data_IF_305964519735
#
_entry.id   IF_305964519735
#
_cell.length_a   1.000
_cell.length_b   1.000
_cell.length_c   1.000
_cell.angle_alpha   90.00
_cell.angle_beta   90.00
_cell.angle_gamma   90.00
#
_symmetry.space_group_name_H-M   'P 1'
#
loop_
_entity.id
_entity.type
_entity.pdbx_description
1 polymer ?
#
# COMPACT_ATOMS: atom_id res chain seq x y z
N UNK A 1 -14.37 -12.40 22.53
CA UNK A 1 -12.96 -11.73 23.06
C UNK A 1 -12.62 -10.61 22.26
N UNK A 2 -12.48 -9.27 22.18
CA UNK A 2 -12.12 -8.47 21.65
C UNK A 2 -10.13 -8.63 21.58
N UNK A 3 -9.49 -8.95 20.42
CA UNK A 3 -8.21 -8.82 19.70
C UNK A 3 -7.99 -7.55 20.68
N UNK A 4 -6.79 -7.64 21.49
CA UNK A 4 -5.72 -6.32 21.56
C UNK A 4 -4.83 -6.33 20.75
N UNK A 5 -4.91 -5.02 20.05
CA UNK A 5 -4.29 -4.53 19.29
C UNK A 5 -2.81 -4.78 19.60
N UNK A 6 -2.26 -5.59 18.59
CA UNK A 6 -0.70 -5.75 18.75
C UNK A 6 -0.34 -4.49 18.14
N UNK A 7 0.63 -3.90 18.98
CA UNK A 7 1.79 -2.06 18.67
C UNK A 7 1.27 -2.26 17.54
N UNK A 8 1.78 -0.78 17.07
CA UNK A 8 2.39 -0.25 15.88
C UNK A 8 4.22 -0.23 16.99
N UNK A 9 4.73 -0.13 15.89
CA UNK A 9 6.10 -0.19 16.58
C UNK A 9 5.93 1.22 17.46
N UNK A 10 6.63 0.59 18.75
CA UNK A 10 6.69 1.98 19.97
C UNK A 10 8.07 2.70 19.57
N UNK A 11 7.70 3.22 18.62
CA UNK A 11 8.46 4.83 18.17
C UNK A 11 8.51 6.05 19.32
N UNK A 12 9.25 6.17 19.10
CA UNK A 12 9.20 7.63 20.32
C UNK A 12 8.47 9.10 19.60
N UNK A 13 7.86 9.37 20.33
CA UNK A 13 6.43 10.19 19.58
C UNK A 13 6.93 11.17 19.06
N UNK A 14 7.97 11.88 19.37
CA UNK A 14 8.86 12.74 17.91
C UNK A 14 9.00 11.90 16.76
N UNK A 15 9.58 11.03 16.45
CA UNK A 15 10.05 10.27 15.32
C UNK A 15 8.70 10.06 15.04
N UNK A 16 7.75 9.33 15.54
CA UNK A 16 6.11 9.51 14.79
C UNK A 16 5.49 10.57 14.40
N UNK A 17 5.71 11.52 14.98
CA UNK A 17 5.06 12.90 14.83
C UNK A 17 6.00 12.78 13.06
N UNK A 18 6.90 13.08 12.87
CA UNK A 18 7.60 12.93 11.82
C UNK A 18 7.10 12.70 10.56
N UNK A 19 7.39 11.04 10.96
CA UNK A 19 6.71 9.85 10.15
C UNK A 19 5.59 10.70 9.22
N UNK A 20 3.68 10.80 10.34
CA UNK A 20 2.53 10.88 9.63
C UNK A 20 2.68 12.45 9.08
N UNK A 21 3.70 13.44 9.79
CA UNK A 21 3.60 14.49 9.01
C UNK A 21 4.45 14.39 7.38
N UNK A 22 5.53 13.22 7.45
CA UNK A 22 5.63 13.33 6.06
C UNK A 22 4.78 12.14 5.04
N UNK A 23 3.92 11.42 6.04
CA UNK A 23 3.28 10.84 4.79
C UNK A 23 2.27 11.67 4.70
N UNK A 24 1.91 12.37 5.17
CA UNK A 24 0.79 13.30 4.56
C UNK A 24 1.53 14.80 3.78
N UNK A 25 2.56 15.09 4.36
CA UNK A 25 3.45 16.46 2.92
C UNK A 25 3.19 15.87 1.87
N UNK A 26 4.49 14.43 1.61
CA UNK A 26 4.18 13.96 0.17
C UNK A 26 3.40 13.12 -0.25
N UNK A 27 1.57 12.68 0.40
CA UNK A 27 0.65 12.73 -0.25
C UNK A 27 -0.02 13.91 -0.88
N UNK A 28 0.47 15.15 -0.29
CA UNK A 28 -0.44 16.27 -0.42
C UNK A 28 0.39 16.74 -1.66
N UNK A 29 1.56 17.30 -1.13
CA UNK A 29 2.54 17.90 -2.30
C UNK A 29 3.16 17.32 -3.44
N UNK A 30 3.53 16.11 -2.98
CA UNK A 30 4.25 15.26 -4.11
C UNK A 30 5.82 14.89 -3.32
N UNK A 31 6.25 13.73 -3.67
CA UNK A 31 8.14 13.23 -2.98
C UNK A 31 8.99 14.43 -3.23
N UNK A 32 9.14 14.85 -4.20
CA UNK A 32 9.94 15.75 -4.45
C UNK A 32 9.72 17.76 -4.44
N UNK A 33 8.61 17.73 -4.32
CA UNK A 33 8.29 19.01 -3.82
C UNK A 33 8.15 19.64 -2.12
N UNK A 34 7.80 18.59 -1.48
CA UNK A 34 7.77 18.33 -0.03
C UNK A 34 8.88 19.14 0.32
N UNK A 35 9.00 19.66 1.73
CA UNK A 35 10.34 19.90 2.43
C UNK A 35 10.82 19.63 3.52
N UNK A 36 11.43 18.76 3.90
CA UNK A 36 12.22 17.99 4.76
C UNK A 36 12.03 19.02 6.52
N UNK A 37 12.30 20.09 5.97
CA UNK A 37 12.33 20.83 6.92
C UNK A 37 10.92 21.36 7.46
N UNK A 38 9.58 21.83 6.89
CA UNK A 38 8.69 22.22 6.64
C UNK A 38 7.83 20.84 7.48
N UNK A 39 8.12 19.78 7.20
CA UNK A 39 7.89 18.79 7.70
C UNK A 39 8.37 18.26 9.01
N UNK A 40 9.34 18.69 9.28
CA UNK A 40 10.27 18.87 10.93
C UNK A 40 9.57 19.92 11.43
N UNK A 41 9.28 21.25 11.02
CA UNK A 41 8.24 22.15 11.88
C UNK A 41 6.94 21.87 11.93
N UNK A 42 6.09 20.96 11.08
CA UNK A 42 4.94 20.87 11.18
C UNK A 42 4.79 19.86 12.40
N UNK A 43 5.69 18.90 12.50
CA UNK A 43 5.68 17.68 13.30
C UNK A 43 6.13 18.43 14.54
N UNK A 44 6.09 19.69 14.85
CA UNK A 44 6.23 20.03 16.24
C UNK A 44 7.69 20.06 16.71
N UNK A 45 8.69 19.83 15.97
CA UNK A 45 10.48 20.07 16.04
C UNK A 45 10.82 21.49 16.29
N UNK A 46 11.36 21.81 17.16
CA UNK A 46 11.90 23.21 17.37
C UNK A 46 13.29 23.12 16.20
N UNK A 47 13.99 21.79 16.14
CA UNK A 47 14.64 21.60 15.15
C UNK A 47 14.34 21.39 13.95
N UNK A 48 14.39 22.16 12.93
CA UNK A 48 14.14 22.25 11.36
C UNK A 48 14.81 20.92 10.32
N UNK A 49 15.92 20.59 11.04
CA UNK A 49 16.30 19.67 10.33
C UNK A 49 16.65 18.22 11.18
N UNK A 50 14.98 18.27 12.22
CA UNK A 50 14.90 16.76 12.70
C UNK A 50 14.63 15.67 11.90
N UNK A 51 13.95 16.34 11.03
CA UNK A 51 13.58 15.02 9.43
C UNK A 51 15.45 14.72 9.45
N UNK A 52 15.91 15.36 9.03
CA UNK A 52 17.28 15.18 8.29
C UNK A 52 18.20 14.20 9.45
N UNK A 53 18.26 14.71 10.62
CA UNK A 53 18.62 14.05 11.89
C UNK A 53 18.38 12.51 12.10
N UNK A 54 16.91 12.43 12.31
CA UNK A 54 16.74 10.74 12.57
C UNK A 54 16.76 10.18 11.41
N UNK A 55 16.44 10.19 9.61
CA UNK A 55 16.19 9.81 9.04
C UNK A 55 17.34 10.17 8.33
N UNK A 56 18.55 10.99 8.47
CA UNK A 56 19.34 11.16 7.20
C UNK A 56 18.59 11.86 6.51
N UNK A 57 18.56 11.29 5.05
CA UNK A 57 17.63 11.99 3.76
C UNK A 57 16.30 11.74 3.46
N UNK A 58 15.42 12.32 2.11
CA UNK A 58 14.40 12.11 1.85
C UNK A 58 13.97 10.57 2.04
N UNK A 59 14.63 9.54 1.15
CA UNK A 59 14.81 8.41 0.66
C UNK A 59 14.97 7.62 2.08
N UNK A 60 15.30 7.71 3.29
CA UNK A 60 15.78 7.37 4.86
C UNK A 60 14.35 7.81 5.51
N UNK A 61 13.52 8.98 5.60
CA UNK A 61 12.09 9.51 5.49
C UNK A 61 11.09 8.66 4.92
N UNK A 62 11.44 8.50 3.61
CA UNK A 62 10.27 7.46 2.59
C UNK A 62 10.16 5.95 3.28
N UNK A 63 11.81 5.39 3.31
CA UNK A 63 11.62 3.99 4.49
C UNK A 63 11.22 4.05 5.82
N UNK A 64 11.25 4.97 6.66
CA UNK A 64 10.57 4.98 7.68
C UNK A 64 8.90 5.30 7.76
N UNK A 65 8.76 5.70 6.45
CA UNK A 65 7.07 6.03 6.48
C UNK A 65 6.33 4.55 6.14
N UNK A 66 7.29 4.08 4.95
CA UNK A 66 6.51 2.45 4.57
C UNK A 66 7.23 1.31 5.90
N UNK A 67 7.98 1.56 6.34
CA UNK A 67 8.37 0.47 7.48
C UNK A 67 6.66 0.41 9.19
N UNK A 68 7.00 1.98 8.73
CA UNK A 68 5.54 2.04 9.95
C UNK A 68 4.22 1.88 9.48
N UNK A 69 3.78 1.91 8.18
CA UNK A 69 2.66 1.89 7.72
C UNK A 69 2.26 0.33 7.16
N UNK A 70 3.34 -0.30 6.76
CA UNK A 70 2.94 -1.49 6.13
C UNK A 70 2.87 -3.04 7.09
N UNK A 71 3.30 -3.22 8.10
CA UNK A 71 3.19 -4.02 9.46
C UNK A 71 1.53 -3.79 9.88
N UNK A 72 0.99 -2.58 9.91
CA UNK A 72 -0.31 -2.30 10.06
C UNK A 72 -0.78 -2.85 9.06
N UNK A 73 -1.40 -2.34 7.69
CA UNK A 73 -2.34 -2.60 6.68
C UNK A 73 -1.81 -4.09 6.38
N UNK A 74 -0.38 -4.85 6.29
CA UNK A 74 -0.13 -6.53 6.72
C UNK A 74 -1.33 -7.27 7.63
N UNK A 75 -1.37 -6.73 9.20
CA UNK A 75 -2.37 -7.14 9.94
C UNK A 75 -3.69 -6.72 9.43
N UNK A 76 -4.41 -5.79 8.83
CA UNK A 76 -5.44 -5.84 8.36
C UNK A 76 -5.67 -6.80 7.30
N UNK A 77 -4.87 -7.03 6.68
CA UNK A 77 -5.11 -8.37 5.35
C UNK A 77 -5.30 -9.62 5.89
N UNK A 78 -4.87 -9.85 7.40
CA UNK A 78 -4.22 -10.80 8.16
C UNK A 78 -5.77 -11.27 8.59
N UNK A 79 -6.36 -9.75 9.57
CA UNK A 79 -8.23 -9.47 10.06
C UNK A 79 -8.88 -10.30 8.97
N UNK A 80 -8.49 -9.67 7.29
CA UNK A 80 -9.37 -9.89 6.48
C UNK A 80 -9.70 -10.96 6.42
N UNK A 81 -8.36 -11.76 5.99
CA UNK A 81 -8.82 -13.13 5.70
C UNK A 81 -9.27 -14.15 6.60
N UNK A 82 -8.94 -14.03 8.18
CA UNK A 82 -9.37 -14.36 9.13
C UNK A 82 -10.57 -14.16 9.45
N UNK A 83 -11.49 -13.24 9.56
CA UNK A 83 -12.92 -13.02 9.22
C UNK A 83 -13.37 -14.00 7.99
N UNK A 84 -12.65 -14.39 7.24
CA UNK A 84 -13.33 -15.75 6.41
C UNK A 84 -13.13 -16.88 6.40
N UNK A 85 -12.18 -16.91 7.45
CA UNK A 85 -11.66 -18.75 7.47
C UNK A 85 -10.02 -18.88 6.31
N UNK A 86 -10.10 -17.82 5.63
CA UNK A 86 -9.14 -18.22 4.48
C UNK A 86 -7.99 -18.31 4.67
N UNK A 87 -6.83 -19.38 4.42
CA UNK A 87 -5.27 -18.72 4.33
C UNK A 87 -4.88 -18.46 3.29
N UNK A 88 -3.95 -17.50 2.73
CA UNK A 88 -3.41 -17.55 1.13
C UNK A 88 -3.16 -18.44 0.37
N UNK A 89 -3.14 -19.15 1.15
CA UNK A 89 -2.21 -20.60 -0.08
C UNK A 89 -3.41 -21.44 -0.30
N UNK A 90 -4.40 -21.52 0.33
CA UNK A 90 -5.90 -21.88 -0.04
C UNK A 90 -6.79 -20.92 -1.03
N UNK A 91 -6.66 -19.80 -0.84
CA UNK A 91 -8.25 -18.80 -1.22
C UNK A 91 -8.26 -18.45 -2.45
N UNK A 92 -9.13 -18.30 -3.19
CA UNK A 92 -9.55 -18.15 -4.03
C UNK A 92 -8.32 -16.45 -5.19
N UNK A 93 -8.01 -16.70 -6.26
CA UNK A 93 -7.50 -15.48 -6.53
C UNK A 93 -8.41 -14.30 -6.14
N UNK A 94 -9.99 -14.08 -6.30
CA UNK A 94 -10.58 -13.12 -5.92
C UNK A 94 -10.64 -12.65 -5.00
N UNK A 95 -10.57 -13.58 -3.74
CA UNK A 95 -10.14 -13.27 -2.59
C UNK A 95 -8.87 -12.84 -2.21
N UNK A 96 -8.19 -12.98 -2.54
CA UNK A 96 -6.46 -12.44 -2.68
C UNK A 96 -6.73 -10.98 -3.40
N UNK A 97 -6.76 -10.94 -4.46
CA UNK A 97 -6.90 -9.33 -4.90
C UNK A 97 -8.11 -8.79 -3.58
N UNK A 98 -9.31 -9.57 -3.22
CA UNK A 98 -9.80 -8.54 -2.48
C UNK A 98 -8.75 -7.99 -0.84
N UNK A 99 -8.44 -9.20 -0.74
CA UNK A 99 -7.63 -8.86 0.54
C UNK A 99 -6.62 -7.73 0.34
N UNK A 100 -6.07 -7.31 -1.12
CA UNK A 100 -5.06 -6.60 -1.14
C UNK A 100 -5.63 -4.91 -1.03
N UNK A 101 -6.81 -5.19 -1.45
CA UNK A 101 -7.92 -3.77 -1.43
C UNK A 101 -8.35 -3.37 -0.63
N UNK A 102 -9.51 -3.91 -0.07
CA UNK A 102 -10.89 -3.80 1.32
C UNK A 102 -10.02 -3.42 2.22
N UNK A 103 -8.69 -3.72 2.68
CA UNK A 103 -8.34 -2.77 4.21
C UNK A 103 -7.98 -1.91 4.17
N UNK A 104 -7.70 -1.48 3.04
CA UNK A 104 -7.46 0.33 2.65
C UNK A 104 -8.43 1.05 1.86
N UNK A 105 -9.42 0.21 1.66
CA UNK A 105 -11.05 1.00 0.64
C UNK A 105 -12.17 0.76 2.01
N UNK A 106 -12.03 0.01 2.47
CA UNK A 106 -13.69 -0.16 3.30
C UNK A 106 -13.13 -0.47 5.16
N UNK A 107 -12.17 -0.38 5.37
CA UNK A 107 -11.63 -0.66 7.00
C UNK A 107 -12.10 0.19 8.02
N UNK A 108 -12.21 0.54 9.16
CA UNK A 108 -12.63 1.53 9.83
C UNK A 108 -11.51 2.58 9.74
N UNK A 109 -10.13 2.33 9.47
CA UNK A 109 -8.81 2.82 9.79
C UNK A 109 -8.87 3.45 8.25
N UNK A 110 -9.71 3.29 7.45
CA UNK A 110 -9.62 4.30 6.08
C UNK A 110 -9.70 5.61 6.12
N UNK A 111 -9.70 5.96 7.17
CA UNK A 111 -9.83 7.53 6.89
C UNK A 111 -8.42 7.98 7.61
N UNK A 112 -7.74 7.37 8.19
CA UNK A 112 -6.48 7.06 8.18
C UNK A 112 -5.17 6.86 7.63
N UNK A 113 -5.52 5.69 6.39
CA UNK A 113 -5.19 5.67 5.52
C UNK A 113 -5.21 5.87 4.35
N UNK A 114 -6.27 6.83 4.57
CA UNK A 114 -6.03 7.91 3.20
C UNK A 114 -4.87 8.77 2.49
N UNK A 115 -4.27 9.16 3.70
CA UNK A 115 -2.90 10.21 3.43
C UNK A 115 -1.97 8.64 3.23
N UNK A 116 -1.71 7.76 3.45
CA UNK A 116 -1.13 6.63 3.14
C UNK A 116 -1.45 6.27 1.76
N UNK A 117 -2.18 6.11 0.95
CA UNK A 117 -2.46 5.87 -0.14
C UNK A 117 -2.18 7.10 -1.33
N UNK A 118 -2.66 8.22 -1.04
CA UNK A 118 -2.20 9.38 -1.56
C UNK A 118 -0.62 9.29 -1.48
N UNK A 119 0.23 9.03 -0.59
CA UNK A 119 1.93 9.08 -0.24
C UNK A 119 2.09 7.33 -1.12
N UNK A 120 1.36 6.36 -0.85
CA UNK A 120 1.93 5.24 -2.36
C UNK A 120 1.71 5.93 -3.96
N UNK A 121 0.65 6.72 -4.16
CA UNK A 121 0.71 7.22 -5.61
C UNK A 121 1.39 8.55 -5.64
N UNK A 122 1.89 9.08 -4.94
CA UNK A 122 3.15 9.56 -4.96
C UNK A 122 4.51 9.10 -5.52
N UNK A 123 4.72 7.75 -4.61
CA UNK A 123 5.82 7.20 -4.38
C UNK A 123 5.67 6.80 -5.77
N UNK A 124 5.01 6.33 -6.22
CA UNK A 124 4.75 5.18 -7.73
C UNK A 124 5.59 6.10 -8.96
N UNK A 125 5.50 7.47 -8.69
CA UNK A 125 5.81 8.56 -9.29
C UNK A 125 7.34 8.75 -9.39
N UNK A 126 7.85 8.52 -7.81
CA UNK A 126 9.35 9.28 -7.53
C UNK A 126 10.21 8.13 -7.84
N UNK A 127 9.84 6.78 -6.98
CA UNK A 127 10.46 5.38 -7.25
C UNK A 127 9.88 4.83 -8.66
N UNK A 128 10.38 5.12 -9.59
CA UNK A 128 9.82 4.47 -10.63
C UNK A 128 10.03 2.84 -11.01
N UNK A 129 11.57 2.43 -10.37
CA UNK A 129 12.65 1.49 -10.34
C UNK A 129 11.61 0.24 -8.92
N UNK A 130 10.72 1.08 -8.10
CA UNK A 130 10.44 0.57 -7.22
C UNK A 130 11.64 -0.26 -5.90
N UNK A 131 12.93 0.54 -6.04
CA UNK A 131 13.58 0.27 -5.24
C UNK A 131 13.27 0.34 -3.50
N UNK A 132 12.82 1.68 -3.34
CA UNK A 132 12.27 1.92 -1.95
C UNK A 132 11.13 0.72 -1.51
N UNK A 133 10.39 0.54 -2.54
CA UNK A 133 9.25 -0.50 -2.10
C UNK A 133 9.86 -1.81 -1.98
N UNK A 134 10.89 -2.06 -2.75
CA UNK A 134 11.82 -3.56 -2.45
C UNK A 134 12.38 -4.16 -0.86
N UNK A 135 12.65 -2.90 -0.79
CA UNK A 135 13.83 -2.98 0.17
C UNK A 135 12.79 -2.93 1.48
N UNK A 136 11.69 -2.52 1.68
CA UNK A 136 10.55 -2.61 2.49
C UNK A 136 9.40 -4.17 2.61
N UNK A 137 10.04 -4.99 1.63
CA UNK A 137 9.30 -5.73 1.29
C UNK A 137 9.01 -7.06 2.57
N UNK A 138 9.95 -6.72 3.47
CA UNK A 138 10.30 -7.72 4.39
C UNK A 138 9.08 -7.58 5.36
N UNK A 139 8.94 -6.42 5.46
CA UNK A 139 7.85 -5.77 6.67
C UNK A 139 6.43 -6.39 6.59
N UNK A 140 5.93 -7.32 5.40
CA UNK A 140 4.52 -7.54 5.38
C UNK A 140 4.71 -9.03 4.74
N UNK A 141 4.77 -9.98 5.82
CA UNK A 141 4.74 -11.16 5.30
C UNK A 141 3.48 -12.31 5.13
N UNK A 142 2.41 -11.42 5.15
CA UNK A 142 1.12 -11.56 5.04
C UNK A 142 1.20 -11.38 3.47
N UNK A 143 1.03 -9.97 3.03
CA UNK A 143 1.26 -9.64 1.81
C UNK A 143 1.90 -10.04 0.69
N UNK A 144 3.41 -10.96 1.39
CA UNK A 144 3.97 -11.77 0.67
C UNK A 144 3.28 -13.12 0.56
N UNK A 145 3.09 -13.93 1.36
CA UNK A 145 1.92 -15.05 0.96
C UNK A 145 0.96 -14.86 0.08
N UNK A 146 0.27 -14.19 0.03
CA UNK A 146 -0.81 -13.32 -1.08
C UNK A 146 -0.31 -13.46 -2.58
N UNK A 147 0.98 -12.81 -2.58
CA UNK A 147 1.53 -12.53 -3.80
C UNK A 147 1.85 -14.05 -4.39
N UNK A 148 2.75 -14.81 -3.52
CA UNK A 148 2.94 -15.72 -4.03
C UNK A 148 1.90 -16.82 -4.00
N UNK A 149 0.69 -17.04 -3.31
CA UNK A 149 -0.36 -17.74 -3.89
C UNK A 149 -1.03 -17.18 -5.37
N UNK A 150 -0.93 -15.66 -5.31
CA UNK A 150 -1.61 -15.18 -6.60
C UNK A 150 -0.58 -15.54 -8.07
N UNK A 151 0.70 -15.42 -7.94
CA UNK A 151 1.71 -16.39 -8.57
C UNK A 151 1.74 -17.35 -8.90
N UNK A 152 0.73 -18.90 -7.98
CA UNK A 152 0.84 -20.36 -8.55
C UNK A 152 -0.58 -19.84 -9.14
N UNK A 153 -1.52 -18.86 -8.79
CA UNK A 153 -2.89 -19.07 -10.38
C UNK A 153 -2.52 -18.42 -11.59
N UNK A 154 -1.27 -17.93 -11.61
CA UNK A 154 -0.68 -17.20 -12.72
C UNK A 154 -0.02 -18.39 -13.87
N UNK A 155 -0.64 -19.58 -14.00
CA UNK A 155 -0.04 -20.19 -14.95
C UNK A 155 1.36 -20.47 -15.57
N UNK A 156 1.76 -20.75 -16.51
CA UNK A 156 2.77 -21.15 -17.02
C UNK A 156 3.41 -19.45 -17.17
N UNK A 157 3.12 -18.40 -16.63
CA UNK A 157 4.23 -17.18 -17.06
C UNK A 157 5.45 -17.38 -16.66
N UNK A 158 6.12 -16.43 -17.71
CA UNK A 158 7.58 -16.52 -17.25
C UNK A 158 7.64 -14.88 -16.38
N UNK A 159 8.80 -15.31 -15.56
CA UNK A 159 8.90 -14.64 -13.96
C UNK A 159 9.13 -13.10 -14.91
N UNK A 160 9.32 -12.85 -16.33
CA UNK A 160 9.53 -10.98 -16.40
C UNK A 160 7.96 -11.03 -16.64
N UNK A 161 7.39 -11.60 -17.33
CA UNK A 161 6.06 -11.47 -17.43
C UNK A 161 5.60 -11.17 -16.29
N UNK A 162 5.65 -12.27 -15.04
CA UNK A 162 4.65 -11.75 -14.08
C UNK A 162 5.34 -10.58 -13.40
N UNK A 163 6.67 -9.97 -13.11
CA UNK A 163 6.95 -9.16 -12.67
C UNK A 163 6.28 -7.89 -12.77
N UNK A 164 6.34 -8.05 -14.59
CA UNK A 164 6.08 -6.76 -15.51
C UNK A 164 4.26 -6.63 -14.84
N UNK A 165 3.37 -7.94 -14.83
CA UNK A 165 1.63 -7.54 -14.61
C UNK A 165 2.06 -7.37 -12.93
N UNK A 166 2.84 -7.76 -12.07
CA UNK A 166 2.71 -7.29 -10.86
C UNK A 166 2.83 -6.27 -10.58
N UNK A 167 3.49 -5.45 -11.08
CA UNK A 167 4.33 -4.32 -11.09
C UNK A 167 2.69 -3.44 -11.65
N UNK A 168 2.16 -3.70 -12.87
CA UNK A 168 1.06 -3.02 -13.54
C UNK A 168 -0.38 -3.22 -12.45
N UNK A 169 -0.55 -4.54 -11.84
CA UNK A 169 -1.03 -4.81 -11.01
C UNK A 169 -1.34 -3.80 -9.42
N UNK A 170 0.04 -3.75 -9.29
CA UNK A 170 0.16 -2.89 -8.05
C UNK A 170 0.07 -1.05 -8.28
N UNK A 171 0.33 -0.88 -9.21
CA UNK A 171 0.42 0.37 -9.59
C UNK A 171 -1.66 1.11 -9.56
N UNK A 172 -2.37 -0.10 -10.77
CA UNK A 172 -3.90 0.00 -10.26
C UNK A 172 -4.66 0.20 -9.00
N UNK A 173 -3.94 -1.03 -7.99
CA UNK A 173 -4.38 -1.07 -6.88
C UNK A 173 -4.27 0.41 -5.97
N UNK A 174 -3.05 0.44 -6.22
CA UNK A 174 -2.45 2.08 -5.60
C UNK A 174 -3.70 3.13 -5.90
N UNK A 175 -3.94 3.29 -7.48
CA UNK A 175 -4.33 4.20 -8.19
C UNK A 175 -6.09 4.16 -7.79
N UNK A 176 -6.62 3.02 -7.20
CA UNK A 176 -7.84 2.76 -6.89
C UNK A 176 -7.81 3.51 -5.31
N UNK A 177 -6.98 3.05 -4.62
CA UNK A 177 -7.01 3.14 -3.29
C UNK A 177 -6.79 5.12 -2.63
N UNK A 178 -6.00 5.46 -3.35
CA UNK A 178 -5.90 6.95 -3.79
C UNK A 178 -6.69 7.57 -4.27
N UNK A 179 -7.48 7.01 -5.20
CA UNK A 179 -9.10 7.36 -6.06
C UNK A 179 -10.00 7.15 -5.60
N UNK A 180 -10.14 6.55 -4.16
CA UNK A 180 -11.22 5.47 -3.91
C UNK A 180 -12.91 6.31 -4.21
N UNK A 181 -12.77 7.71 -4.01
CA UNK A 181 -14.10 8.44 -4.21
C UNK A 181 -14.53 8.06 -5.79
N UNK A 182 -13.71 7.29 -6.67
CA UNK A 182 -13.90 7.38 -8.03
C UNK A 182 -14.51 5.94 -7.80
N UNK A 183 -14.74 4.71 -6.72
CA UNK A 183 -15.42 3.64 -6.80
C UNK A 183 -16.26 3.07 -5.25
N UNK A 184 -16.36 4.50 -4.75
CA UNK A 184 -17.72 4.62 -3.28
C UNK A 184 -18.48 5.11 -4.00
N UNK A 185 -19.71 5.15 -3.14
CA UNK A 185 -20.84 6.31 -3.64
C UNK A 185 -20.64 7.92 -3.08
N UNK A 186 -20.59 8.29 -3.97
CA UNK A 186 -20.90 10.29 -2.88
C UNK A 186 -20.20 11.41 -3.45
N UNK A 187 -19.78 10.70 -5.31
CA UNK A 187 -19.17 11.57 -5.87
C UNK A 187 -20.24 12.12 -7.42
N UNK A 188 -20.06 13.50 -8.14
CA UNK A 188 -20.19 12.89 -9.76
C UNK A 188 -18.79 12.83 -10.15
N UNK A 189 -18.71 11.96 -10.73
CA UNK A 189 -19.45 11.09 -12.00
C UNK A 189 -19.31 9.74 -12.16
N UNK A 190 -19.65 9.05 -13.34
CA UNK A 190 -20.48 7.69 -13.41
C UNK A 190 -20.36 6.41 -12.48
N UNK A 191 -21.89 5.88 -12.37
CA UNK A 191 -21.92 5.31 -10.86
C UNK A 191 -20.36 4.21 -11.06
N UNK A 192 -19.40 3.81 -9.68
CA UNK A 192 -18.47 3.45 -9.48
C UNK A 192 -18.30 1.74 -9.81
N UNK A 193 -17.39 1.54 -11.03
CA UNK A 193 -17.30 -0.21 -11.19
C UNK A 193 -17.01 -0.76 -10.00
N UNK A 194 -18.30 -2.02 -10.08
CA UNK A 194 -18.58 -2.58 -8.83
C UNK A 194 -17.46 -3.55 -8.36
N UNK A 195 -17.01 -3.34 -6.71
CA UNK A 195 -16.16 -3.52 -6.11
C UNK A 195 -15.36 -5.22 -6.99
N UNK A 196 -16.35 -5.77 -6.97
CA UNK A 196 -16.44 -7.05 -8.09
C UNK A 196 -15.81 -7.65 -9.75
N UNK A 197 -15.79 -6.36 -10.20
CA UNK A 197 -15.94 -6.00 -11.16
C UNK A 197 -14.41 -5.76 -11.51
N UNK A 198 -13.77 -4.58 -10.70
CA UNK A 198 -12.45 -4.10 -10.05
C UNK A 198 -11.92 -5.40 -9.82
N UNK A 199 -12.04 -6.05 -8.88
CA UNK A 199 -11.60 -7.25 -8.75
C UNK A 199 -11.27 -8.27 -9.64
N UNK A 200 -12.53 -8.73 -10.38
CA UNK A 200 -12.49 -9.22 -11.35
C UNK A 200 -10.96 -9.19 -12.60
N UNK A 201 -11.37 -7.78 -12.80
CA UNK A 201 -10.42 -7.51 -13.57
C UNK A 201 -8.63 -7.27 -13.70
N UNK A 202 -8.95 -7.11 -12.19
CA UNK A 202 -7.20 -6.99 -11.53
C UNK A 202 -6.54 -8.62 -11.50
N UNK A 203 -7.77 -9.73 -11.27
CA UNK A 203 -7.15 -10.91 -11.29
C UNK A 203 -6.71 -11.03 -12.63
N UNK A 204 -7.68 -10.63 -13.60
CA UNK A 204 -7.08 -11.59 -15.28
C UNK A 204 -6.04 -10.98 -15.14
N UNK A 205 -5.80 -9.44 -15.19
CA UNK A 205 -4.66 -8.98 -15.38
C UNK A 205 -3.16 -9.93 -14.46
N UNK A 206 -3.77 -10.93 -14.09
CA UNK A 206 -2.32 -11.57 -13.21
C UNK A 206 -2.31 -12.81 -13.87
N UNK A 207 -3.95 -13.46 -14.33
CA UNK A 207 -3.88 -14.78 -14.34
C UNK A 207 -4.21 -15.10 -16.08
N UNK A 208 -4.60 -14.23 -16.71
CA UNK A 208 -4.71 -14.75 -18.27
C UNK A 208 -3.56 -15.40 -18.77
N UNK A 209 -3.85 -16.01 -19.40
CA UNK A 209 -2.61 -16.80 -20.55
C UNK A 209 -1.54 -15.90 -21.00
N UNK A 210 -0.34 -15.80 -21.50
CA UNK A 210 0.46 -15.23 -22.10
C UNK A 210 -0.17 -15.61 -23.88
N UNK A 211 -0.37 -14.48 -24.38
CA UNK A 211 -0.52 -14.92 -25.45
C UNK A 211 0.51 -15.51 -26.46
N UNK A 212 0.01 -16.70 -27.26
CA UNK A 212 0.79 -17.42 -28.19
C UNK A 212 1.91 -16.57 -28.90
N UNK A 213 3.55 -17.00 -28.33
CA UNK A 213 4.56 -16.73 -29.55
C UNK A 213 4.09 -16.73 -30.65
N UNK A 214 3.87 -15.32 -31.67
CA UNK A 214 3.68 -15.46 -33.08
C UNK A 214 4.91 -15.93 -33.74
#
# INVERSE_FOLDING_TARGET
MKATPAAVPDLPDAKRRLILEAERAFGEQGIAAASLRDISEAAGHRNKFAAQYHFGDRNGLIRAVLEYRRPHVDRLRQVFLDARGAAPETASPHLLVLAILEPLLLSEDRHELAAYGRFLYALLHYDVEGSLWQDSASTAPVTHRIYAALRRHAGQLSDESWKMRLRAFGRCCIDFIANRKLLLPGGDPPPPPRMEEVAAMLVAMLTIDAPAAH
#
